data_IF_206518974070
#
_entry.id   IF_206518974070
#
_cell.length_a   1.000
_cell.length_b   1.000
_cell.length_c   1.000
_cell.angle_alpha   90.00
_cell.angle_beta   90.00
_cell.angle_gamma   90.00
#
_symmetry.space_group_name_H-M   'P 1'
#
loop_
_entity.id
_entity.type
_entity.pdbx_description
1 polymer ?
#
# COMPACT_ATOMS: atom_id res chain seq x y z
N UNK A 1 42.73 7.29 -35.82
CA UNK A 1 43.15 5.85 -36.17
C UNK A 1 42.45 4.94 -34.97
N UNK A 2 41.09 4.39 -35.77
CA UNK A 2 40.82 3.36 -35.02
C UNK A 2 41.46 1.88 -34.80
N UNK A 3 41.79 1.67 -33.46
CA UNK A 3 42.33 0.69 -33.04
C UNK A 3 41.94 -0.69 -33.99
N UNK A 4 43.10 -1.09 -34.89
CA UNK A 4 42.91 -2.35 -35.66
C UNK A 4 41.98 -3.63 -35.06
N UNK A 5 42.03 -3.59 -33.68
CA UNK A 5 41.07 -4.66 -32.99
C UNK A 5 39.43 -4.41 -33.32
N UNK A 6 39.39 -2.79 -33.27
CA UNK A 6 37.84 -2.47 -33.44
C UNK A 6 37.23 -2.37 -34.45
N UNK A 7 38.44 -2.25 -35.44
CA UNK A 7 37.51 -2.58 -37.05
C UNK A 7 37.40 -3.89 -37.36
N UNK A 8 37.90 -4.96 -37.09
CA UNK A 8 37.51 -6.11 -37.08
C UNK A 8 36.09 -6.60 -36.37
N UNK A 9 36.10 -6.41 -35.01
CA UNK A 9 34.69 -6.18 -34.21
C UNK A 9 33.72 -5.56 -35.10
N UNK A 10 33.78 -4.28 -35.85
CA UNK A 10 32.71 -3.67 -36.42
C UNK A 10 32.35 -4.52 -37.84
N UNK A 11 33.58 -5.35 -38.65
CA UNK A 11 32.88 -5.66 -39.70
C UNK A 11 32.59 -7.33 -39.48
N UNK A 12 32.53 -8.11 -37.97
CA UNK A 12 32.06 -9.09 -37.69
C UNK A 12 30.51 -8.79 -37.59
N UNK A 13 29.75 -7.85 -36.68
CA UNK A 13 28.98 -7.19 -36.42
C UNK A 13 28.18 -6.57 -38.00
N UNK A 14 28.71 -5.84 -39.00
CA UNK A 14 27.70 -5.74 -40.24
C UNK A 14 27.60 -6.92 -40.78
N UNK A 15 28.11 -7.99 -40.62
CA UNK A 15 28.15 -9.09 -41.36
C UNK A 15 27.15 -10.23 -40.67
N UNK A 16 27.15 -10.29 -39.04
CA UNK A 16 26.00 -10.52 -38.38
C UNK A 16 24.57 -9.79 -38.77
N UNK A 17 24.61 -8.74 -38.21
CA UNK A 17 23.51 -7.88 -39.07
C UNK A 17 22.95 -7.80 -39.74
N UNK A 18 23.75 -7.82 -41.26
CA UNK A 18 23.29 -8.18 -42.50
C UNK A 18 22.99 -9.61 -42.69
N UNK A 19 23.19 -10.38 -42.16
CA UNK A 19 22.62 -12.36 -42.08
C UNK A 19 21.35 -11.64 -41.35
N UNK A 20 21.07 -11.36 -39.99
CA UNK A 20 20.06 -10.86 -39.83
C UNK A 20 18.97 -10.72 -40.34
N UNK A 21 19.55 -9.58 -40.82
CA UNK A 21 18.42 -8.80 -41.99
C UNK A 21 17.74 -9.29 -42.97
N UNK A 22 18.40 -10.44 -43.06
CA UNK A 22 17.99 -11.36 -44.48
C UNK A 22 16.84 -12.38 -43.98
N UNK A 23 16.69 -12.66 -43.05
CA UNK A 23 15.61 -13.28 -42.25
C UNK A 23 15.04 -12.77 -41.15
N UNK A 24 14.37 -12.06 -41.32
CA UNK A 24 13.66 -10.88 -40.44
C UNK A 24 12.65 -11.70 -39.35
N UNK A 25 11.87 -12.21 -40.67
CA UNK A 25 10.65 -12.81 -39.94
C UNK A 25 10.80 -13.80 -38.99
N UNK A 26 12.16 -14.76 -39.02
CA UNK A 26 11.98 -15.61 -38.25
C UNK A 26 13.03 -15.44 -37.13
N UNK A 27 14.04 -13.61 -37.11
CA UNK A 27 14.95 -13.49 -35.95
C UNK A 27 13.82 -12.88 -35.40
N UNK A 28 12.61 -12.11 -35.85
CA UNK A 28 12.12 -11.25 -35.32
C UNK A 28 10.85 -12.38 -34.29
N UNK A 29 9.98 -13.54 -34.80
CA UNK A 29 9.60 -14.31 -33.91
C UNK A 29 10.28 -14.63 -32.94
N UNK A 30 11.94 -15.07 -32.97
CA UNK A 30 12.64 -15.51 -32.01
C UNK A 30 12.83 -14.56 -30.71
N UNK A 31 13.11 -12.99 -31.01
CA UNK A 31 12.77 -12.35 -30.69
C UNK A 31 11.77 -11.85 -29.28
N UNK A 32 10.66 -11.80 -30.15
CA UNK A 32 9.58 -11.73 -29.79
C UNK A 32 9.09 -12.82 -28.85
N UNK A 33 9.20 -14.19 -28.72
CA UNK A 33 9.08 -15.42 -27.69
C UNK A 33 10.07 -14.87 -26.72
N UNK A 34 11.32 -14.62 -26.69
CA UNK A 34 12.20 -14.11 -25.85
C UNK A 34 11.86 -13.23 -25.25
N UNK A 35 11.50 -11.78 -25.77
CA UNK A 35 10.94 -10.62 -24.70
C UNK A 35 9.37 -11.15 -24.23
N UNK A 36 8.55 -11.75 -24.55
CA UNK A 36 7.55 -12.26 -24.28
C UNK A 36 7.96 -13.00 -22.83
N UNK A 37 8.99 -14.02 -23.13
CA UNK A 37 8.88 -15.01 -21.73
C UNK A 37 9.81 -13.61 -20.17
N UNK A 38 10.21 -12.76 -21.09
CA UNK A 38 11.27 -11.62 -20.20
C UNK A 38 10.17 -10.73 -19.56
N UNK A 39 9.45 -10.36 -20.33
CA UNK A 39 8.53 -9.44 -20.21
C UNK A 39 7.28 -10.04 -18.88
N UNK A 40 6.64 -11.23 -19.32
CA UNK A 40 5.84 -12.16 -17.96
C UNK A 40 6.82 -12.18 -16.74
N UNK A 41 8.42 -12.46 -16.90
CA UNK A 41 8.77 -12.76 -15.60
C UNK A 41 8.87 -11.58 -14.77
N UNK A 42 9.28 -10.89 -15.94
CA UNK A 42 9.05 -9.05 -14.89
C UNK A 42 8.16 -8.82 -14.37
N UNK A 43 6.90 -8.34 -15.21
CA UNK A 43 5.23 -8.21 -15.25
C UNK A 43 4.75 -8.99 -14.00
N UNK A 44 5.27 -9.90 -13.49
CA UNK A 44 4.78 -10.75 -12.67
C UNK A 44 5.75 -10.48 -11.38
N UNK A 45 7.19 -10.56 -11.19
CA UNK A 45 7.82 -9.70 -10.41
C UNK A 45 7.34 -8.34 -10.07
N UNK A 46 6.80 -7.31 -10.67
CA UNK A 46 6.72 -6.34 -10.56
C UNK A 46 5.58 -6.16 -9.98
N UNK A 47 4.35 -7.18 -10.43
CA UNK A 47 3.50 -7.31 -9.39
C UNK A 47 3.00 -7.27 -8.59
N UNK A 48 3.58 -8.84 -8.23
CA UNK A 48 4.13 -9.42 -6.30
C UNK A 48 4.81 -7.80 -6.01
N UNK A 49 5.90 -7.73 -6.14
CA UNK A 49 6.31 -6.74 -5.37
C UNK A 49 5.08 -5.58 -4.91
N UNK A 50 4.85 -4.89 -5.87
CA UNK A 50 3.63 -3.79 -5.97
C UNK A 50 2.39 -3.91 -4.98
N UNK A 51 2.17 -5.45 -5.08
CA UNK A 51 0.85 -5.73 -3.76
C UNK A 51 2.05 -6.17 -2.38
N UNK A 52 3.01 -6.67 -2.21
CA UNK A 52 3.51 -6.84 -1.23
C UNK A 52 3.51 -5.56 -0.27
N UNK A 53 4.07 -4.55 -1.39
CA UNK A 53 4.25 -2.90 -0.92
C UNK A 53 3.25 -2.74 -0.12
N UNK A 54 2.32 -2.60 -1.10
CA UNK A 54 0.98 -1.86 -0.74
C UNK A 54 0.49 -3.01 0.51
N UNK A 55 0.16 -4.30 0.50
CA UNK A 55 -0.33 -4.42 1.99
C UNK A 55 0.85 -3.95 3.07
N UNK A 56 1.85 -3.86 3.01
CA UNK A 56 2.93 -3.50 3.91
C UNK A 56 2.71 -1.81 4.49
N UNK A 57 1.84 -1.16 3.13
CA UNK A 57 2.18 0.47 3.78
C UNK A 57 0.40 0.46 4.23
N UNK A 58 -0.45 -0.61 3.73
CA UNK A 58 -1.78 -0.10 4.61
C UNK A 58 -1.78 -0.88 5.80
N UNK A 59 -1.03 -1.91 6.39
CA UNK A 59 -0.70 -2.63 7.95
C UNK A 59 0.29 -1.43 8.74
N UNK A 60 0.70 -1.26 7.90
CA UNK A 60 2.22 0.25 8.61
C UNK A 60 0.70 1.04 9.92
N UNK A 61 -0.24 1.49 9.39
CA UNK A 61 -0.95 2.40 10.31
C UNK A 61 -2.20 1.24 10.67
N UNK A 62 -2.16 -0.06 10.60
CA UNK A 62 -3.39 -1.02 11.28
C UNK A 62 -3.21 -0.73 12.61
N UNK A 63 -3.82 -1.08 13.52
CA UNK A 63 -4.07 -1.34 15.00
C UNK A 63 -3.11 -3.19 14.79
N UNK A 64 -2.35 -3.96 15.72
CA UNK A 64 -2.05 -5.37 15.85
C UNK A 64 -3.00 -6.12 15.94
N UNK A 65 -3.80 -5.66 17.07
CA UNK A 65 -5.33 -6.22 17.69
C UNK A 65 -6.32 -5.40 17.65
N UNK A 66 -7.47 -6.23 17.08
CA UNK A 66 -8.84 -5.06 16.93
C UNK A 66 -9.66 -6.26 17.85
N UNK A 67 -10.23 -5.34 18.86
CA UNK A 67 -11.48 -6.11 19.89
C UNK A 67 -12.85 -5.26 19.50
N UNK A 68 -13.66 -6.51 19.24
CA UNK A 68 -14.88 -6.12 18.84
C UNK A 68 -15.79 -6.89 19.60
N UNK A 69 -16.89 -6.31 20.15
CA UNK A 69 -18.01 -7.10 21.17
C UNK A 69 -19.34 -7.18 19.78
N UNK A 70 -19.56 -8.26 19.76
CA UNK A 70 -20.84 -8.85 19.00
C UNK A 70 -21.62 -9.29 19.87
N UNK A 71 -23.43 -9.54 19.73
CA UNK A 71 -24.68 -9.22 20.73
C UNK A 71 -25.34 -9.71 19.58
N UNK A 72 -25.96 -11.19 19.40
CA UNK A 72 -26.97 -11.65 18.37
C UNK A 72 -26.58 -11.13 17.15
N UNK A 73 -25.73 -11.37 16.58
CA UNK A 73 -25.45 -10.62 15.68
C UNK A 73 -25.01 -9.61 15.14
N UNK A 74 -25.31 -8.79 16.40
CA UNK A 74 -24.66 -7.10 15.92
C UNK A 74 -23.61 -6.48 16.55
N UNK A 75 -22.88 -5.83 16.35
CA UNK A 75 -21.38 -5.32 16.89
C UNK A 75 -21.92 -4.15 17.96
N UNK A 76 -21.72 -4.21 18.79
CA UNK A 76 -22.30 -3.09 20.42
C UNK A 76 -20.93 -2.84 20.94
N UNK A 77 -21.23 -1.85 21.81
CA UNK A 77 -20.46 -0.75 22.53
C UNK A 77 -19.51 -1.55 23.28
N UNK A 78 -18.40 -1.49 23.29
CA UNK A 78 -17.30 -1.84 24.60
C UNK A 78 -17.60 -0.95 25.56
N UNK A 79 -17.83 -1.29 26.97
CA UNK A 79 -17.61 -0.48 28.35
C UNK A 79 -16.15 -0.35 28.36
N UNK A 80 -15.95 0.86 28.60
CA UNK A 80 -14.27 1.57 29.16
C UNK A 80 -13.96 1.21 30.44
N UNK A 81 -14.71 0.67 31.06
CA UNK A 81 -14.01 -0.06 32.20
C UNK A 81 -13.08 -1.82 31.81
N UNK A 82 -13.76 -2.30 30.86
CA UNK A 82 -12.71 -2.98 30.37
C UNK A 82 -11.24 -3.18 30.01
N UNK A 83 -10.86 -1.50 29.84
CA UNK A 83 -9.64 -0.97 29.10
C UNK A 83 -8.67 -1.61 30.73
N UNK A 84 -8.63 -1.10 31.79
CA UNK A 84 -8.27 -1.65 33.23
C UNK A 84 -8.07 -3.27 33.07
N UNK A 85 -9.16 -4.10 32.77
CA UNK A 85 -9.15 -5.47 32.80
C UNK A 85 -7.71 -6.08 32.14
N UNK A 86 -8.14 -5.24 30.50
CA UNK A 86 -6.95 -5.71 29.55
C UNK A 86 -5.71 -5.38 29.66
N UNK A 87 -6.00 -4.04 30.35
CA UNK A 87 -4.17 -3.94 30.51
C UNK A 87 -3.43 -4.62 32.15
N UNK A 88 -4.19 -5.66 32.53
CA UNK A 88 -3.44 -6.63 33.21
C UNK A 88 -2.61 -7.69 32.72
N UNK A 89 -3.24 -8.14 31.28
CA UNK A 89 -2.41 -9.36 30.35
C UNK A 89 -1.42 -8.39 29.86
N UNK A 90 -0.48 -9.57 30.22
CA UNK A 90 1.24 -9.49 30.13
C UNK A 90 1.16 -9.34 28.80
N UNK A 91 2.12 -8.47 28.22
CA UNK A 91 2.48 -8.36 26.89
C UNK A 91 1.49 -7.12 26.33
N UNK A 92 0.60 -6.71 26.23
CA UNK A 92 -0.11 -5.14 26.05
C UNK A 92 0.04 -4.10 26.27
N UNK A 93 0.74 -3.77 25.44
CA UNK A 93 2.00 -1.76 25.46
C UNK A 93 1.48 -0.85 25.39
N UNK A 94 -0.32 -0.75 24.79
CA UNK A 94 -0.79 0.31 24.26
C UNK A 94 -2.38 0.02 23.93
N UNK A 95 -3.54 0.17 24.91
CA UNK A 95 -5.07 0.10 24.15
C UNK A 95 -5.26 1.60 24.24
N UNK A 96 -6.34 1.37 22.85
CA UNK A 96 -7.04 2.43 22.33
C UNK A 96 -8.40 2.32 21.72
N UNK A 97 -9.21 3.10 22.67
CA UNK A 97 -10.63 2.89 22.66
C UNK A 97 -11.01 3.93 21.00
N UNK A 98 -11.93 2.83 19.88
CA UNK A 98 -11.85 3.58 18.90
C UNK A 98 -13.29 3.62 18.83
N UNK A 99 -14.31 4.26 18.64
CA UNK A 99 -15.28 4.07 17.84
C UNK A 99 -15.33 4.17 15.94
N UNK A 100 -16.32 4.11 15.47
CA UNK A 100 -16.93 3.94 14.08
C UNK A 100 -17.97 4.36 13.69
N UNK A 101 -18.73 4.40 12.27
CA UNK A 101 -20.03 4.52 12.13
C UNK A 101 -20.05 5.05 10.66
N UNK A 102 -21.20 4.49 9.91
CA UNK A 102 -21.69 5.05 9.09
C UNK A 102 -22.38 6.22 9.20
N UNK A 103 -22.01 7.45 8.25
CA UNK A 103 -22.47 8.45 8.24
C UNK A 103 -22.78 9.28 7.13
N UNK A 104 -24.72 8.63 6.62
CA UNK A 104 -25.20 8.92 5.22
C UNK A 104 -25.49 10.64 4.97
N UNK A 105 -25.10 11.19 4.13
CA UNK A 105 -24.78 12.90 4.10
C UNK A 105 -26.45 12.65 2.88
N UNK A 106 -27.29 13.32 3.32
CA UNK A 106 -28.43 13.29 2.42
C UNK A 106 -28.12 14.46 1.77
N UNK A 107 -27.40 15.71 1.52
CA UNK A 107 -27.06 16.48 0.70
C UNK A 107 -26.32 16.31 -0.47
N UNK A 108 -24.87 15.12 -0.34
CA UNK A 108 -24.15 14.57 -1.38
C UNK A 108 -25.13 12.97 -1.62
N UNK A 109 -25.66 12.84 -0.78
CA UNK A 109 -26.33 11.55 -1.37
C UNK A 109 -25.17 10.65 -0.74
N UNK A 110 -24.17 10.76 -0.50
CA UNK A 110 -22.91 9.67 -0.01
C UNK A 110 -22.87 9.25 1.34
N UNK A 111 -22.57 7.81 1.38
CA UNK A 111 -21.70 6.95 2.66
C UNK A 111 -21.04 7.40 3.28
N UNK A 112 -20.54 8.30 4.39
CA UNK A 112 -19.54 8.32 4.53
C UNK A 112 -19.10 7.50 5.70
N UNK A 113 -17.70 6.84 5.72
CA UNK A 113 -17.14 6.25 6.94
C UNK A 113 -16.39 7.10 8.40
N UNK A 114 -17.04 7.44 9.39
CA UNK A 114 -16.49 8.11 10.14
C UNK A 114 -16.03 7.24 11.16
N UNK A 115 -14.36 7.86 11.51
CA UNK A 115 -13.60 6.86 12.63
C UNK A 115 -13.04 7.93 13.29
N UNK A 116 -13.13 7.99 14.48
CA UNK A 116 -12.79 8.52 15.67
C UNK A 116 -11.13 7.98 15.86
N UNK A 117 -10.35 9.04 15.60
CA UNK A 117 -8.87 8.90 15.76
C UNK A 117 -8.33 9.93 17.00
N UNK A 118 -7.68 9.18 17.55
CA UNK A 118 -6.83 9.78 18.98
C UNK A 118 -5.51 9.54 18.40
N UNK A 119 -4.74 10.63 17.54
CA UNK A 119 -3.50 10.48 17.55
C UNK A 119 -2.69 10.02 18.53
N UNK A 120 -2.53 10.99 19.11
CA UNK A 120 -1.54 11.15 20.73
C UNK A 120 -1.84 10.01 21.61
N UNK A 121 -2.07 9.05 21.21
CA UNK A 121 -2.37 7.69 22.21
C UNK A 121 -2.18 6.81 21.23
N UNK A 122 -2.06 7.13 20.08
CA UNK A 122 -1.07 6.10 18.80
C UNK A 122 0.14 5.80 18.70
N UNK A 123 0.46 4.76 19.16
CA UNK A 123 2.15 4.50 18.87
C UNK A 123 2.83 4.70 17.39
N UNK A 124 1.73 5.08 16.39
CA UNK A 124 2.53 5.68 15.37
C UNK A 124 1.24 6.59 14.21
N UNK A 125 1.04 7.39 15.59
CA UNK A 125 -0.24 8.41 15.40
C UNK A 125 0.45 9.67 14.80
N UNK A 126 1.18 10.10 15.09
CA UNK A 126 2.20 11.07 14.12
C UNK A 126 2.42 10.93 12.68
N UNK A 127 2.19 9.51 12.21
CA UNK A 127 2.88 8.85 10.91
C UNK A 127 1.93 8.54 10.37
N UNK A 128 0.60 8.56 10.92
CA UNK A 128 -0.48 8.52 9.79
C UNK A 128 -0.68 9.64 8.94
N UNK A 129 -0.27 9.55 7.37
CA UNK A 129 -0.44 10.02 6.30
C UNK A 129 -1.54 10.61 6.18
N UNK A 130 -2.46 11.08 7.50
CA UNK A 130 -3.29 12.05 7.09
C UNK A 130 -2.95 13.88 6.55
N UNK A 131 -2.98 13.33 4.85
CA UNK A 131 -2.95 14.97 4.26
C UNK A 131 -4.28 16.05 4.91
N UNK A 132 -3.70 17.09 6.06
CA UNK A 132 -4.76 17.66 6.08
C UNK A 132 -4.28 18.85 4.91
N UNK A 133 -5.51 18.90 4.00
CA UNK A 133 -5.28 19.92 3.00
C UNK A 133 -5.45 21.30 3.76
N UNK A 134 -6.39 21.63 4.82
CA UNK A 134 -6.12 22.95 5.81
C UNK A 134 -6.62 22.54 7.21
N UNK A 135 -5.87 23.56 8.41
CA UNK A 135 -6.14 23.27 9.53
C UNK A 135 -6.06 22.25 10.31
N UNK A 136 -5.94 21.59 11.28
CA UNK A 136 -5.46 21.46 12.38
C UNK A 136 -7.43 20.04 12.30
N UNK A 137 -6.48 18.94 13.22
CA UNK A 137 -7.36 17.92 13.98
C UNK A 137 -8.06 18.70 15.25
N UNK A 138 -9.25 18.77 15.54
CA UNK A 138 -9.88 18.80 17.00
C UNK A 138 -9.11 18.46 18.12
N UNK A 139 -8.72 19.86 19.09
CA UNK A 139 -7.95 19.02 20.09
C UNK A 139 -8.95 19.16 21.51
N UNK A 140 -8.82 17.72 22.18
CA UNK A 140 -9.46 17.88 23.63
C UNK A 140 -9.81 19.10 24.26
N UNK A 141 -9.20 20.30 24.11
CA UNK A 141 -10.01 21.51 24.66
C UNK A 141 -10.55 22.52 23.86
N UNK A 142 -10.63 22.09 22.78
CA UNK A 142 -11.29 22.80 21.93
C UNK A 142 -12.91 22.62 22.00
N UNK A 143 -14.20 23.68 22.20
CA UNK A 143 -15.42 23.18 22.66
C UNK A 143 -15.39 23.45 20.93
N UNK A 144 -16.29 21.96 20.64
CA UNK A 144 -17.36 22.52 19.51
C UNK A 144 -18.04 23.64 19.57
N UNK A 145 -17.84 24.48 18.62
CA UNK A 145 -19.69 25.77 18.30
C UNK A 145 -20.51 24.40 17.54
N UNK A 146 -21.12 24.51 18.25
CA UNK A 146 -22.48 23.39 18.26
C UNK A 146 -23.21 24.49 17.04
#
# INVERSE_FOLDING_TARGET
MIPKGLEKQFNILDFSLSSLWRRKLKNLGIMLVFALVIFLLGSFQMLTGALTNSAEAVLKNTPEITIQKMSAGRQEAIPLAYVEKLHSIYGIRAIIPRVWGYYFDESNLANYTVLALESDLMPYGSELNLTLELGHFPKRTESGTA
#
